data_IF_103215671728
#
_entry.id   IF_103215671728
#
_cell.length_a   1.000
_cell.length_b   1.000
_cell.length_c   1.000
_cell.angle_alpha   90.00
_cell.angle_beta   90.00
_cell.angle_gamma   90.00
#
_symmetry.space_group_name_H-M   'P 1'
#
loop_
_entity.id
_entity.type
_entity.pdbx_description
1 polymer ?
#
# COMPACT_ATOMS: atom_id res chain seq x y z
N UNK A 1 -27.65 17.81 12.99
CA UNK A 1 -27.14 16.42 13.56
C UNK A 1 -25.65 17.03 13.70
N UNK A 2 -25.24 16.61 15.46
CA UNK A 2 -23.75 16.91 15.73
C UNK A 2 -23.31 15.92 15.26
N UNK A 3 -21.79 16.42 14.82
CA UNK A 3 -20.85 14.93 13.77
C UNK A 3 -20.74 14.06 15.54
N UNK A 4 -20.46 12.80 15.12
CA UNK A 4 -19.94 12.00 16.16
C UNK A 4 -18.38 13.04 16.75
N UNK A 5 -17.55 13.62 16.21
CA UNK A 5 -16.59 14.57 16.46
C UNK A 5 -16.86 15.69 17.41
N UNK A 6 -18.67 15.86 17.50
CA UNK A 6 -18.79 17.08 18.68
C UNK A 6 -18.89 16.67 19.58
N UNK A 7 -19.30 15.04 20.21
CA UNK A 7 -19.31 14.15 21.24
C UNK A 7 -18.20 13.30 21.26
N UNK A 8 -16.97 13.23 20.78
CA UNK A 8 -15.49 12.39 20.88
C UNK A 8 -14.48 13.63 21.30
N UNK A 9 -14.35 14.37 21.57
CA UNK A 9 -13.20 15.22 21.97
C UNK A 9 -11.89 15.25 20.92
N UNK A 10 -11.54 14.55 19.59
CA UNK A 10 -11.00 14.15 19.14
C UNK A 10 -10.98 14.64 17.67
N UNK A 11 -9.42 15.11 17.40
CA UNK A 11 -9.30 15.09 16.23
C UNK A 11 -9.36 14.03 14.74
N UNK A 12 -10.62 14.07 13.74
CA UNK A 12 -11.04 13.93 13.07
C UNK A 12 -9.94 12.46 12.46
N UNK A 13 -8.52 13.32 11.94
CA UNK A 13 -7.42 12.34 11.56
C UNK A 13 -6.82 10.96 12.59
N UNK A 14 -7.06 11.25 14.41
CA UNK A 14 -7.13 10.72 15.11
C UNK A 14 -7.63 9.14 15.34
N UNK A 15 -8.69 10.08 14.92
CA UNK A 15 -9.82 8.67 15.39
C UNK A 15 -10.10 8.31 13.64
N UNK A 16 -10.10 8.28 12.77
CA UNK A 16 -9.72 7.74 11.57
C UNK A 16 -8.44 6.72 11.83
N UNK A 17 -7.26 7.23 12.12
CA UNK A 17 -5.62 6.39 12.80
C UNK A 17 -6.15 5.60 13.51
N UNK A 18 -6.79 5.87 14.55
CA UNK A 18 -7.26 4.93 15.43
C UNK A 18 -8.30 3.84 15.00
N UNK A 19 -9.08 3.62 14.26
CA UNK A 19 -9.60 3.03 13.64
C UNK A 19 -9.06 2.71 12.58
N UNK A 20 -8.33 2.20 11.80
CA UNK A 20 -7.16 1.91 10.57
C UNK A 20 -6.55 0.80 11.42
N UNK A 21 -6.13 1.27 12.80
CA UNK A 21 -5.20 0.71 13.80
C UNK A 21 -5.94 -0.86 14.95
N UNK A 22 -6.83 -0.44 14.78
CA UNK A 22 -7.92 -1.43 15.19
C UNK A 22 -8.22 -2.52 14.46
N UNK A 23 -8.73 -1.80 13.06
CA UNK A 23 -9.39 -2.81 12.29
C UNK A 23 -8.27 -3.41 11.89
N UNK A 24 -7.06 -3.11 11.45
CA UNK A 24 -5.73 -3.44 11.05
C UNK A 24 -5.23 -4.97 12.20
N UNK A 25 -5.38 -4.80 13.21
CA UNK A 25 -5.07 -5.35 14.17
C UNK A 25 -6.02 -6.27 14.56
N UNK A 26 -7.40 -6.41 14.65
CA UNK A 26 -8.34 -7.23 14.57
C UNK A 26 -7.91 -8.21 13.32
N UNK A 27 -7.70 -7.56 12.13
CA UNK A 27 -7.36 -8.29 11.09
C UNK A 27 -6.62 -8.97 11.36
N UNK A 28 -5.25 -8.98 11.64
CA UNK A 28 -4.37 -9.45 11.83
C UNK A 28 -4.16 -10.48 12.83
N UNK A 29 -4.67 -10.03 14.03
CA UNK A 29 -5.13 -11.39 15.23
C UNK A 29 -6.35 -11.83 14.62
N UNK A 30 -6.80 -12.03 14.13
CA UNK A 30 -8.27 -13.14 13.72
C UNK A 30 -7.50 -14.18 12.49
N UNK A 31 -6.57 -13.27 11.44
CA UNK A 31 -6.11 -14.41 10.65
C UNK A 31 -5.28 -15.46 11.19
N UNK A 32 -4.23 -14.62 12.57
CA UNK A 32 -3.22 -15.45 13.63
C UNK A 32 -4.66 -16.86 14.03
N UNK A 33 -5.49 -16.08 15.08
CA UNK A 33 -5.74 -17.01 15.54
C UNK A 33 -6.99 -17.99 15.06
N UNK A 34 -7.16 -17.66 14.01
CA UNK A 34 -9.06 -17.95 13.82
C UNK A 34 -8.31 -18.49 11.81
N UNK A 35 -7.30 -18.83 11.81
CA UNK A 35 -6.80 -19.32 10.55
C UNK A 35 -7.73 -19.98 9.51
N UNK A 36 -8.04 -21.09 9.71
CA UNK A 36 -9.30 -21.06 8.62
C UNK A 36 -10.39 -20.49 8.51
N UNK A 37 -10.80 -19.54 9.46
CA UNK A 37 -12.42 -18.65 9.14
C UNK A 37 -12.19 -17.49 8.44
N UNK A 38 -10.62 -17.10 9.14
CA UNK A 38 -10.72 -15.50 8.74
C UNK A 38 -9.68 -15.49 7.46
N UNK A 39 -8.39 -16.39 7.55
CA UNK A 39 -7.36 -15.88 6.78
C UNK A 39 -8.32 -16.94 5.11
N UNK A 40 -8.27 -18.74 5.47
CA UNK A 40 -8.36 -19.58 4.46
C UNK A 40 -10.15 -19.20 3.98
N UNK A 41 -11.05 -18.88 4.42
CA UNK A 41 -12.24 -19.31 3.81
C UNK A 41 -12.87 -17.60 3.45
N UNK A 42 -12.13 -16.51 4.30
CA UNK A 42 -12.42 -15.09 4.03
C UNK A 42 -11.65 -14.34 3.16
N UNK A 43 -10.39 -14.14 3.59
CA UNK A 43 -9.56 -13.27 2.89
C UNK A 43 -8.49 -13.99 2.01
N UNK A 44 -8.79 -14.70 2.04
CA UNK A 44 -8.20 -16.00 0.52
C UNK A 44 -8.79 -16.41 -0.19
N UNK A 45 -9.57 -17.31 0.19
CA UNK A 45 -11.46 -17.20 -0.77
C UNK A 45 -12.06 -16.31 -1.79
N UNK A 46 -11.80 -14.98 -0.70
CA UNK A 46 -12.40 -14.01 -1.54
C UNK A 46 -11.58 -12.69 -2.08
N UNK A 47 -10.48 -12.60 -1.67
CA UNK A 47 -9.89 -11.23 -2.09
C UNK A 47 -8.33 -11.66 -2.38
N UNK A 48 -7.17 -12.95 -2.06
CA UNK A 48 -6.74 -12.91 -2.59
C UNK A 48 -6.15 -14.14 -3.85
N UNK A 49 -7.00 -15.31 -2.97
CA UNK A 49 -7.18 -16.62 -4.36
C UNK A 49 -7.44 -16.04 -5.60
N UNK A 50 -8.30 -15.32 -5.91
CA UNK A 50 -8.91 -15.10 -7.12
C UNK A 50 -8.07 -13.88 -7.94
N UNK A 51 -7.24 -13.04 -6.98
CA UNK A 51 -5.94 -12.29 -7.91
C UNK A 51 -4.44 -13.61 -8.29
N UNK A 52 -4.21 -14.15 -7.27
CA UNK A 52 -3.57 -15.34 -7.20
C UNK A 52 -3.46 -16.32 -8.75
N UNK A 53 -5.09 -16.59 -9.09
CA UNK A 53 -5.98 -17.57 -10.00
C UNK A 53 -5.70 -16.78 -11.58
N UNK A 54 -5.98 -15.55 -11.09
CA UNK A 54 -5.81 -14.89 -12.89
C UNK A 54 -4.09 -14.57 -13.32
N UNK A 55 -3.51 -13.87 -11.70
CA UNK A 55 -2.31 -13.51 -12.07
C UNK A 55 -1.27 -14.96 -12.59
N UNK A 56 -1.52 -16.30 -12.27
CA UNK A 56 -0.89 -17.32 -13.11
C UNK A 56 -1.90 -17.80 -14.37
N UNK A 57 -2.82 -17.31 -14.70
CA UNK A 57 -3.33 -17.64 -16.27
C UNK A 57 -4.42 -19.01 -16.06
N UNK A 58 -4.61 -19.08 -14.52
CA UNK A 58 -5.53 -20.39 -13.68
C UNK A 58 -6.79 -20.05 -13.77
N UNK A 59 -7.53 -21.33 -14.25
CA UNK A 59 -9.26 -20.63 -14.14
C UNK A 59 -9.72 -21.14 -12.91
N UNK A 60 -9.17 -21.60 -11.99
CA UNK A 60 -9.13 -21.10 -10.32
C UNK A 60 -7.76 -21.74 -9.43
N UNK A 61 -7.84 -21.28 -8.42
CA UNK A 61 -7.11 -21.65 -7.31
C UNK A 61 -7.41 -22.55 -6.44
N UNK A 62 -6.83 -23.38 -5.66
CA UNK A 62 -7.08 -24.23 -5.09
C UNK A 62 -6.05 -24.21 -3.90
N UNK A 63 -7.11 -23.55 -2.73
CA UNK A 63 -6.25 -23.96 -1.40
C UNK A 63 -6.61 -25.10 -0.66
N UNK A 64 -5.69 -25.82 -0.71
CA UNK A 64 -5.49 -27.36 -0.39
C UNK A 64 -5.23 -27.45 1.19
N UNK A 65 -4.25 -28.99 1.91
CA UNK A 65 -3.73 -29.29 2.51
C UNK A 65 -2.17 -29.18 2.27
N UNK A 66 -1.91 -29.65 1.05
CA UNK A 66 -0.58 -29.72 0.29
C UNK A 66 0.22 -28.14 -0.01
N UNK A 67 -1.14 -26.82 -0.12
CA UNK A 67 -0.88 -25.55 -0.25
C UNK A 67 -1.55 -25.18 -1.75
N UNK A 68 -1.39 -24.42 -2.15
CA UNK A 68 -2.05 -23.68 -3.38
C UNK A 68 -1.78 -23.83 -4.70
N UNK A 69 -2.81 -24.95 -5.28
CA UNK A 69 -3.15 -24.81 -6.67
C UNK A 69 -3.41 -24.45 -7.82
N UNK A 70 -2.96 -24.30 -8.73
CA UNK A 70 -3.85 -23.45 -9.97
C UNK A 70 -3.78 -24.92 -11.09
N UNK A 71 -5.41 -24.97 -11.04
CA UNK A 71 -5.76 -25.49 -12.13
C UNK A 71 -6.38 -24.88 -13.60
N UNK A 72 -6.22 -25.26 -14.35
CA UNK A 72 -6.59 -25.24 -15.79
C UNK A 72 -7.92 -25.58 -16.57
N UNK A 73 -8.33 -26.21 -15.62
CA UNK A 73 -9.93 -26.68 -16.24
C UNK A 73 -10.79 -27.00 -14.89
N UNK A 74 -12.02 -25.99 -15.73
CA UNK A 74 -13.30 -25.96 -14.88
C UNK A 74 -13.24 -27.54 -14.76
N UNK A 75 -13.66 -28.11 -15.22
CA UNK A 75 -13.75 -29.97 -14.70
C UNK A 75 -12.81 -29.82 -13.28
N UNK A 76 -11.65 -29.57 -13.56
CA UNK A 76 -11.00 -30.22 -11.78
C UNK A 76 -10.85 -29.06 -10.92
N UNK A 77 -11.40 -27.67 -10.91
CA UNK A 77 -12.17 -26.74 -10.10
C UNK A 77 -13.29 -27.34 -9.54
N UNK A 78 -14.45 -28.34 -10.48
CA UNK A 78 -15.90 -28.39 -9.90
C UNK A 78 -14.97 -29.79 -9.04
N UNK A 79 -14.78 -30.33 -9.32
CA UNK A 79 -14.16 -31.62 -8.93
C UNK A 79 -13.19 -31.01 -6.92
N UNK A 80 -12.67 -30.30 -7.07
CA UNK A 80 -12.07 -29.86 -5.93
C UNK A 80 -12.90 -29.57 -4.82
N UNK A 81 -14.47 -28.70 -5.35
CA UNK A 81 -15.49 -27.99 -5.15
C UNK A 81 -16.53 -29.18 -3.99
N UNK A 82 -16.00 -30.19 -4.95
CA UNK A 82 -17.02 -31.39 -4.59
C UNK A 82 -16.13 -32.22 -3.50
N UNK A 83 -15.05 -31.84 -3.25
CA UNK A 83 -14.26 -32.70 -2.37
C UNK A 83 -13.98 -31.60 -1.06
N UNK A 84 -14.68 -30.40 -0.85
CA UNK A 84 -14.80 -29.46 -0.18
C UNK A 84 -14.17 -28.93 0.05
N UNK A 85 -12.89 -28.33 -0.87
CA UNK A 85 -11.50 -27.52 -1.10
C UNK A 85 -12.04 -26.39 -1.20
N UNK A 86 -11.26 -25.54 -0.51
CA UNK A 86 -11.07 -23.83 -0.70
C UNK A 86 -11.03 -23.75 -2.09
N UNK A 87 -12.03 -23.58 -3.04
CA UNK A 87 -11.56 -22.83 -4.58
C UNK A 87 -12.13 -21.58 -4.60
N UNK A 88 -11.21 -21.06 -5.72
CA UNK A 88 -11.33 -19.27 -5.85
C UNK A 88 -11.23 -19.30 -7.41
N UNK A 89 -12.07 -18.66 -7.99
CA UNK A 89 -11.89 -18.23 -9.49
C UNK A 89 -11.85 -16.96 -9.14
N UNK A 90 -10.90 -16.53 -10.44
CA UNK A 90 -10.59 -15.24 -11.12
C UNK A 90 -12.34 -14.05 -10.96
N UNK A 91 -11.51 -13.14 -10.80
CA UNK A 91 -13.21 -11.99 -10.83
C UNK A 91 -13.33 -11.76 -9.75
N UNK A 92 -14.75 -10.93 -9.47
CA UNK A 92 -14.53 -10.60 -8.00
C UNK A 92 -15.98 -10.97 -8.14
N UNK A 93 -16.62 -11.63 -6.70
CA UNK A 93 -17.57 -12.21 -6.00
C UNK A 93 -18.44 -10.51 -5.28
N UNK A 94 -19.76 -10.63 -5.13
CA UNK A 94 -20.22 -9.87 -4.53
C UNK A 94 -19.66 -9.73 -3.06
N UNK A 95 -19.32 -10.70 -2.23
CA UNK A 95 -18.36 -10.21 -1.05
C UNK A 95 -17.02 -9.28 -1.43
N UNK A 96 -16.16 -9.86 -2.14
CA UNK A 96 -14.88 -9.06 -2.45
C UNK A 96 -15.54 -7.51 -3.31
N UNK A 97 -16.51 -7.08 -4.09
CA UNK A 97 -17.16 -6.02 -4.77
C UNK A 97 -17.28 -5.44 -3.47
N UNK A 98 -18.24 -5.95 -2.48
CA UNK A 98 -18.49 -4.88 -1.11
C UNK A 98 -17.51 -4.58 -0.73
N UNK A 99 -16.47 -5.75 0.11
CA UNK A 99 -15.07 -5.46 0.07
C UNK A 99 -14.67 -4.31 -0.35
N UNK A 100 -13.83 -4.06 -1.27
CA UNK A 100 -13.10 -3.51 -2.09
C UNK A 100 -14.43 -1.91 -2.03
N UNK A 101 -15.09 -1.75 -2.50
CA UNK A 101 -15.78 -0.43 -2.08
C UNK A 101 -15.35 0.02 -0.57
N UNK A 102 -15.92 -0.80 0.49
CA UNK A 102 -15.98 -0.56 1.77
C UNK A 102 -14.46 -0.35 2.26
N UNK A 103 -13.26 -0.93 1.95
CA UNK A 103 -11.96 -0.29 1.85
C UNK A 103 -11.20 1.11 0.89
N UNK A 104 -11.94 1.03 -0.41
CA UNK A 104 -11.67 1.91 -0.75
C UNK A 104 -12.03 3.54 -0.48
N UNK A 105 -13.56 3.48 0.04
CA UNK A 105 -14.12 4.36 0.68
C UNK A 105 -13.64 5.00 1.69
N UNK A 106 -12.84 3.86 2.31
CA UNK A 106 -12.30 4.62 4.17
C UNK A 106 -10.93 4.86 3.94
N UNK A 107 -10.16 4.10 2.56
CA UNK A 107 -9.00 4.76 2.43
C UNK A 107 -9.16 6.21 1.74
N UNK A 108 -10.38 6.60 1.00
CA UNK A 108 -10.15 7.76 0.45
C UNK A 108 -10.43 9.29 1.50
N UNK A 109 -11.16 8.11 2.38
CA UNK A 109 -11.86 9.47 3.51
C UNK A 109 -9.81 9.50 4.77
N UNK A 110 -9.02 8.57 4.76
CA UNK A 110 -8.03 8.74 5.09
C UNK A 110 -6.80 9.79 4.38
N UNK A 111 -6.97 9.71 2.39
CA UNK A 111 -6.04 10.45 1.88
C UNK A 111 -6.98 11.99 2.04
N UNK A 112 -7.94 12.07 1.94
CA UNK A 112 -8.52 13.49 2.20
C UNK A 112 -7.94 13.82 3.52
N UNK A 113 -8.45 13.31 4.45
CA UNK A 113 -7.96 13.76 5.84
C UNK A 113 -6.53 13.93 5.65
N UNK A 114 -5.72 13.42 5.26
CA UNK A 114 -4.03 13.15 4.66
C UNK A 114 -3.82 14.84 4.31
N UNK A 115 -4.40 14.49 3.29
CA UNK A 115 -4.23 15.74 1.96
C UNK A 115 -5.01 17.54 2.93
N UNK A 116 -5.80 17.35 3.60
CA UNK A 116 -6.46 18.93 4.29
C UNK A 116 -5.10 18.61 5.24
N UNK A 117 -4.81 18.27 6.49
CA UNK A 117 -3.95 17.94 7.29
C UNK A 117 -2.17 18.88 6.64
N UNK A 118 -2.59 18.65 5.12
CA UNK A 118 -1.29 18.55 4.63
C UNK A 118 -1.20 20.49 3.90
N UNK A 119 -2.30 20.67 3.84
CA UNK A 119 -3.00 22.12 3.28
C UNK A 119 -2.57 21.94 1.43
N UNK A 120 -1.78 20.70 0.59
CA UNK A 120 -2.14 20.58 -0.45
C UNK A 120 -2.40 20.38 -1.65
N UNK A 121 -4.51 20.05 -1.02
CA UNK A 121 -5.10 19.54 -2.09
C UNK A 121 -6.00 20.38 -3.39
N UNK A 122 -5.33 21.65 -3.32
CA UNK A 122 -5.46 22.86 -3.47
C UNK A 122 -4.43 23.54 -4.56
N UNK A 123 -3.10 22.95 -4.59
CA UNK A 123 -2.32 23.12 -4.92
C UNK A 123 -1.87 22.84 -6.57
N UNK A 124 -1.52 23.63 -7.29
CA UNK A 124 -1.09 23.11 -8.58
C UNK A 124 -0.05 22.22 -8.50
N UNK A 125 0.68 22.59 -7.88
CA UNK A 125 2.24 21.75 -7.56
C UNK A 125 1.95 20.30 -7.25
N UNK A 126 0.59 19.92 -6.48
CA UNK A 126 0.15 18.56 -6.06
C UNK A 126 -0.19 18.06 -8.17
N UNK A 127 -0.63 18.48 -8.56
CA UNK A 127 -1.37 18.22 -9.77
C UNK A 127 0.06 18.29 -10.47
N UNK A 128 1.06 18.73 -10.65
CA UNK A 128 2.16 18.32 -11.45
C UNK A 128 3.11 17.46 -10.86
N UNK A 129 2.83 17.26 -9.48
CA UNK A 129 3.40 16.18 -8.49
C UNK A 129 3.31 14.46 -8.73
N UNK A 130 1.85 14.93 -9.41
CA UNK A 130 1.27 12.98 -10.07
C UNK A 130 1.62 12.58 -11.17
N UNK A 131 1.80 13.55 -11.92
CA UNK A 131 1.60 13.53 -13.41
C UNK A 131 2.91 12.29 -14.27
N UNK A 132 4.24 12.33 -13.79
CA UNK A 132 5.18 11.31 -13.38
C UNK A 132 4.40 9.92 -13.01
N UNK A 133 3.63 9.87 -11.77
CA UNK A 133 3.22 8.63 -11.31
C UNK A 133 1.90 8.02 -12.25
N UNK A 134 1.11 8.66 -12.85
CA UNK A 134 0.21 8.90 -13.89
C UNK A 134 0.77 7.93 -15.09
N UNK A 135 1.79 8.70 -15.39
CA UNK A 135 2.67 8.00 -16.89
C UNK A 135 3.25 6.87 -16.27
N UNK A 136 3.99 6.89 -15.12
CA UNK A 136 4.69 5.09 -14.98
C UNK A 136 4.01 4.74 -14.56
N UNK A 137 2.82 4.70 -13.81
CA UNK A 137 2.00 3.87 -13.45
C UNK A 137 0.99 3.01 -14.77
N UNK A 138 0.51 3.77 -15.90
CA UNK A 138 0.01 3.83 -17.48
C UNK A 138 1.16 2.58 -17.86
N UNK A 139 2.53 2.76 -17.81
CA UNK A 139 3.69 2.30 -18.63
C UNK A 139 3.51 0.86 -17.82
N UNK A 140 3.46 0.71 -16.79
CA UNK A 140 3.77 -0.48 -15.85
C UNK A 140 2.72 -1.18 -16.00
N UNK A 141 1.24 -1.17 -16.17
CA UNK A 141 -0.06 -1.63 -16.70
C UNK A 141 -0.01 -2.35 -17.91
N UNK A 142 0.71 -1.65 -18.69
CA UNK A 142 0.96 -1.94 -20.07
C UNK A 142 2.41 -3.51 -20.02
N UNK A 143 3.18 -3.18 -18.96
CA UNK A 143 4.15 -4.17 -19.70
C UNK A 143 3.49 -5.70 -18.66
N UNK A 144 2.76 -5.48 -17.56
CA UNK A 144 2.28 -6.55 -16.54
C UNK A 144 0.88 -7.17 -18.17
N UNK A 145 -0.13 -6.25 -19.13
CA UNK A 145 -0.68 -6.76 -19.66
C UNK A 145 -0.18 -7.39 -20.97
N UNK A 146 1.28 -7.39 -21.21
CA UNK A 146 2.15 -8.03 -22.06
C UNK A 146 2.49 -9.05 -21.62
N UNK A 147 3.17 -9.15 -20.23
CA UNK A 147 2.91 -10.50 -19.32
C UNK A 147 2.29 -11.25 -19.45
N UNK A 148 0.97 -11.52 -19.29
CA UNK A 148 -0.15 -11.91 -19.48
C UNK A 148 -0.41 -12.57 -20.91
N UNK A 149 -0.04 -11.75 -21.88
CA UNK A 149 -0.34 -12.11 -23.18
C UNK A 149 0.32 -13.18 -23.57
N UNK A 150 1.95 -13.06 -22.75
CA UNK A 150 2.85 -13.68 -23.24
C UNK A 150 2.20 -15.39 -22.23
N UNK A 151 1.90 -15.39 -21.60
CA UNK A 151 1.64 -16.80 -20.66
C UNK A 151 0.42 -17.27 -21.53
N UNK A 152 -0.58 -16.35 -21.82
CA UNK A 152 -1.81 -16.89 -22.68
C UNK A 152 -0.89 -17.68 -24.09
N UNK A 153 -0.43 -17.02 -24.79
CA UNK A 153 0.73 -17.61 -26.09
C UNK A 153 1.81 -19.20 -25.51
N UNK A 154 2.10 -19.40 -24.47
CA UNK A 154 2.50 -20.49 -23.86
C UNK A 154 3.88 -19.98 -23.59
N UNK A 155 4.13 -18.88 -23.77
CA UNK A 155 5.27 -17.84 -23.58
C UNK A 155 6.48 -17.37 -22.72
N UNK A 156 7.12 -17.55 -21.84
CA UNK A 156 7.51 -17.10 -20.20
C UNK A 156 7.77 -15.63 -20.19
N UNK A 157 6.94 -14.85 -19.62
CA UNK A 157 6.71 -13.63 -19.56
C UNK A 157 7.75 -12.93 -18.57
N UNK A 158 8.91 -11.88 -19.36
CA UNK A 158 9.64 -11.35 -18.88
C UNK A 158 9.92 -10.99 -17.40
N UNK A 159 8.28 -10.85 -16.67
CA UNK A 159 8.11 -10.47 -14.80
C UNK A 159 7.24 -11.45 -14.52
N UNK A 160 7.35 -12.69 -14.21
CA UNK A 160 6.47 -13.37 -13.58
C UNK A 160 5.60 -13.42 -12.74
N UNK A 161 4.45 -13.49 -12.05
CA UNK A 161 3.72 -13.57 -10.60
C UNK A 161 4.26 -14.29 -9.17
N UNK A 162 5.03 -13.76 -8.33
CA UNK A 162 3.83 -12.71 -7.85
C UNK A 162 4.75 -10.97 -8.00
N UNK A 163 6.54 -11.18 -8.75
CA UNK A 163 7.00 -9.73 -9.01
C UNK A 163 6.29 -9.06 -9.58
N UNK A 164 5.80 -9.40 -10.91
CA UNK A 164 5.04 -8.45 -11.40
C UNK A 164 3.79 -7.77 -10.78
N UNK A 165 2.80 -8.52 -10.23
CA UNK A 165 1.85 -7.50 -9.15
C UNK A 165 2.97 -6.65 -8.27
N UNK A 166 4.32 -6.87 -7.57
CA UNK A 166 4.72 -5.77 -6.53
C UNK A 166 5.35 -4.70 -7.62
N UNK A 167 5.49 -4.29 -8.90
CA UNK A 167 5.78 -3.55 -9.39
C UNK A 167 5.07 -2.37 -9.95
N UNK A 168 3.96 -2.84 -10.43
CA UNK A 168 2.67 -2.02 -10.77
C UNK A 168 1.55 -1.84 -9.17
N UNK A 169 2.23 -1.87 -8.21
CA UNK A 169 1.63 -2.07 -6.97
C UNK A 169 1.89 -0.63 -6.25
N UNK A 170 1.19 0.42 -5.76
CA UNK A 170 1.52 1.32 -4.60
C UNK A 170 2.96 1.68 -4.02
N UNK A 171 3.56 0.19 -4.04
CA UNK A 171 4.63 -0.39 -3.21
C UNK A 171 6.17 0.16 -3.67
N UNK A 172 6.00 0.44 -5.15
CA UNK A 172 7.38 0.83 -5.76
C UNK A 172 7.21 2.26 -5.89
N UNK A 173 5.76 2.90 -6.04
CA UNK A 173 6.09 4.36 -5.47
C UNK A 173 6.95 5.01 -4.52
N UNK A 174 6.65 3.80 -3.21
CA UNK A 174 6.73 3.81 -2.18
C UNK A 174 9.00 4.13 -1.75
N UNK A 175 8.96 2.82 -2.31
CA UNK A 175 10.60 2.63 -2.35
C UNK A 175 11.40 3.31 -3.41
N UNK A 176 10.47 4.17 -4.38
CA UNK A 176 11.46 5.36 -5.54
C UNK A 176 11.57 6.53 -4.61
N UNK A 177 10.43 6.94 -4.00
CA UNK A 177 10.60 7.69 -2.70
C UNK A 177 11.66 7.63 -2.17
N UNK A 178 11.72 6.67 -1.77
CA UNK A 178 12.70 6.88 -0.61
C UNK A 178 14.32 6.55 -0.84
N UNK A 179 14.31 5.60 -1.84
CA UNK A 179 15.48 6.22 -3.19
C UNK A 179 16.14 7.73 -2.88
N UNK A 180 15.33 8.49 -3.24
CA UNK A 180 15.66 9.80 -3.08
C UNK A 180 15.80 11.04 -2.21
N UNK A 181 14.94 10.38 -0.75
CA UNK A 181 15.78 11.10 0.30
C UNK A 181 16.87 10.73 0.77
N UNK A 182 17.77 11.10 0.18
CA UNK A 182 19.32 11.18 0.87
C UNK A 182 19.42 12.59 1.50
N UNK A 183 19.68 12.90 2.89
CA UNK A 183 20.01 14.12 3.22
C UNK A 183 20.91 14.57 2.56
N UNK A 184 20.80 15.67 1.96
CA UNK A 184 21.90 16.88 1.61
C UNK A 184 22.52 17.06 3.00
N UNK A 185 23.60 16.61 3.30
CA UNK A 185 24.29 17.12 4.12
C UNK A 185 24.85 18.34 3.92
N UNK A 186 23.99 18.79 5.07
CA UNK A 186 24.07 20.42 5.24
C UNK A 186 26.09 21.15 5.25
N UNK A 187 25.66 22.20 4.40
CA UNK A 187 27.15 23.14 4.74
C UNK A 187 27.29 23.39 6.13
N UNK A 188 28.36 22.84 6.59
CA UNK A 188 28.54 23.84 8.02
C UNK A 188 29.40 25.20 7.90
N UNK A 189 28.70 26.05 7.86
CA UNK A 189 28.95 28.09 7.73
C UNK A 189 29.33 28.28 9.23
N UNK A 190 30.24 29.43 9.43
CA UNK A 190 30.87 29.38 10.89
C UNK A 190 29.87 30.06 11.64
N UNK A 191 29.93 30.46 13.15
CA UNK A 191 29.30 30.97 13.87
C UNK A 191 30.11 32.24 14.06
N UNK A 192 29.61 33.32 13.88
CA UNK A 192 30.46 34.67 13.65
C UNK A 192 30.06 34.95 15.53
N UNK A 193 31.07 35.64 16.52
CA UNK A 193 30.99 36.17 17.76
C UNK A 193 30.43 36.07 19.01
N UNK A 194 31.07 35.90 20.07
CA UNK A 194 31.03 36.97 20.63
C UNK A 194 31.77 36.58 22.02
N UNK A 195 33.43 37.46 22.39
CA UNK A 195 33.75 36.88 23.71
C UNK A 195 34.82 38.28 23.65
N UNK A 196 34.17 39.65 24.22
CA UNK A 196 35.26 40.87 25.06
C UNK A 196 35.33 40.29 25.84
N UNK A 197 36.57 40.08 26.25
CA UNK A 197 37.49 39.58 27.20
C UNK A 197 38.67 41.32 27.70
N UNK A 198 38.21 42.28 28.65
CA UNK A 198 38.50 42.84 28.92
C UNK A 198 40.02 42.51 29.46
N UNK A 199 41.44 43.45 29.16
CA UNK A 199 42.82 43.07 29.81
C UNK A 199 43.16 44.38 29.45
N UNK A 200 43.13 45.24 30.17
CA UNK A 200 43.62 46.36 31.32
C UNK A 200 45.35 46.43 30.79
N UNK A 201 45.80 47.40 30.05
CA UNK A 201 47.13 47.81 29.83
C UNK A 201 47.12 48.92 31.29
N UNK A 202 48.37 49.36 31.84
CA UNK A 202 48.79 50.13 32.43
C UNK A 202 50.05 51.31 31.69
N UNK A 203 49.17 52.89 31.28
CA UNK A 203 50.05 53.37 30.72
C UNK A 203 50.60 54.54 31.97
N UNK A 204 51.18 54.87 32.46
CA UNK A 204 51.80 55.82 33.76
C UNK A 204 51.65 57.21 33.37
N UNK A 205 51.57 58.01 34.52
CA UNK A 205 51.81 59.57 33.95
C UNK A 205 53.00 60.28 34.22
N UNK A 206 53.04 61.49 33.00
CA UNK A 206 53.54 62.80 33.34
C UNK A 206 55.28 62.59 33.60
N UNK A 207 55.98 62.75 32.98
CA UNK A 207 57.49 63.95 33.62
C UNK A 207 57.74 64.25 32.11
#
# INVERSE_FOLDING_TARGET
>A
MAAVTDRVDAEPERLWLATFGVLTAALVGGSLLFRERVWDRFLWQYFWGPVAADGNGAVCAVNGASGVEYLASTAACTTSEAAGEIVAYPGYTLVSEVGYILILLFALVGVYLMLNRLEIGDSRELFYALVPFILFGGALRTVEDAGIAALDAGVEPLISFPLSAAIISPFIYGTMFCSRSQPSASGSASPTAASSSDTSTPSSPSG
#
